data_IF_889891878848
#
_entry.id   IF_889891878848
#
_cell.length_a   1.000
_cell.length_b   1.000
_cell.length_c   1.000
_cell.angle_alpha   90.00
_cell.angle_beta   90.00
_cell.angle_gamma   90.00
#
_symmetry.space_group_name_H-M   'P 1'
#
loop_
_entity.id
_entity.type
_entity.pdbx_description
1 polymer ?
#
# COMPACT_ATOMS: atom_id res chain seq x y z
N UNK A 1 9.11 65.02 17.67
CA UNK A 1 10.90 64.52 17.22
C UNK A 1 10.88 63.42 16.76
N UNK A 2 10.77 63.75 15.32
CA UNK A 2 11.69 64.38 14.36
C UNK A 2 12.93 63.87 14.12
N UNK A 3 13.69 62.31 13.96
CA UNK A 3 14.92 62.73 13.25
C UNK A 3 14.96 61.46 11.92
N UNK A 4 15.12 62.32 10.88
CA UNK A 4 15.46 61.97 9.54
C UNK A 4 16.95 61.30 9.23
N UNK A 5 17.44 60.31 8.15
CA UNK A 5 18.75 60.46 7.86
C UNK A 5 19.03 58.84 7.30
N UNK A 6 19.15 58.68 6.09
CA UNK A 6 19.65 58.85 4.76
C UNK A 6 21.06 58.33 4.88
N UNK A 7 20.69 57.37 3.70
CA UNK A 7 21.96 56.90 2.55
C UNK A 7 23.23 56.29 3.35
N UNK A 8 23.71 55.46 2.35
CA UNK A 8 25.12 55.13 1.80
C UNK A 8 24.84 53.85 0.47
N UNK A 9 25.22 54.51 -0.54
CA UNK A 9 25.51 53.43 -1.63
C UNK A 9 27.03 52.62 -1.36
N UNK A 10 27.20 50.98 -1.04
CA UNK A 10 28.27 49.93 -1.59
C UNK A 10 28.32 50.00 -2.83
N UNK A 11 29.04 50.49 -3.82
CA UNK A 11 29.25 49.81 -4.94
C UNK A 11 30.54 48.44 -4.68
N UNK A 12 30.62 47.48 -5.88
CA UNK A 12 31.45 46.57 -5.98
C UNK A 12 31.40 46.30 -7.21
N UNK A 13 33.10 46.62 -7.92
CA UNK A 13 33.55 46.45 -9.02
C UNK A 13 33.61 44.71 -9.54
N UNK A 14 33.23 44.88 -10.91
CA UNK A 14 33.62 43.42 -11.95
C UNK A 14 34.64 43.01 -11.67
N UNK A 15 35.67 42.21 -11.77
CA UNK A 15 36.50 41.90 -12.10
C UNK A 15 36.52 41.24 -13.35
N UNK A 16 37.36 42.24 -14.52
CA UNK A 16 37.10 41.71 -16.19
C UNK A 16 38.29 40.34 -16.08
N UNK A 17 38.53 39.10 -16.47
CA UNK A 17 39.35 38.34 -16.62
C UNK A 17 38.98 38.30 -18.52
N UNK A 18 39.92 38.63 -19.15
CA UNK A 18 39.98 38.78 -20.83
C UNK A 18 40.48 37.76 -21.20
N UNK A 19 39.86 36.82 -21.99
CA UNK A 19 41.10 35.77 -23.03
C UNK A 19 40.43 35.84 -24.60
N UNK A 20 41.50 36.20 -25.26
CA UNK A 20 41.78 36.58 -26.46
C UNK A 20 40.33 35.62 -27.73
N UNK A 21 40.01 36.31 -28.81
CA UNK A 21 39.10 35.56 -29.78
C UNK A 21 39.85 35.48 -30.83
N UNK A 22 40.23 34.08 -31.22
CA UNK A 22 40.56 33.61 -32.48
C UNK A 22 39.28 33.51 -33.08
N UNK A 23 39.18 34.34 -33.94
CA UNK A 23 37.76 34.22 -35.15
C UNK A 23 38.10 33.65 -36.22
N UNK A 24 37.85 32.47 -36.33
CA UNK A 24 37.67 31.47 -37.55
C UNK A 24 36.12 32.30 -38.16
N UNK A 25 36.45 32.23 -39.50
CA UNK A 25 35.08 32.90 -40.57
C UNK A 25 33.51 31.14 -40.45
N UNK A 26 32.48 31.82 -40.45
CA UNK A 26 31.57 30.86 -40.36
C UNK A 26 31.27 30.15 -41.75
N UNK A 27 31.39 28.82 -41.01
CA UNK A 27 31.36 27.84 -42.50
C UNK A 27 29.35 27.46 -42.69
N UNK A 28 28.59 27.62 -43.70
CA UNK A 28 27.69 27.44 -44.34
C UNK A 28 26.89 26.81 -43.57
N UNK A 29 25.76 26.64 -42.65
CA UNK A 29 24.96 25.72 -42.26
C UNK A 29 24.81 24.36 -43.07
N UNK A 30 25.70 23.60 -43.25
CA UNK A 30 25.03 22.15 -43.84
C UNK A 30 23.55 21.34 -43.23
N UNK A 31 22.66 21.42 -44.33
CA UNK A 31 21.27 20.68 -44.41
C UNK A 31 21.18 20.02 -43.18
N UNK A 32 20.15 20.45 -42.49
CA UNK A 32 19.99 19.47 -41.42
C UNK A 32 19.31 18.60 -41.66
N UNK A 33 19.49 17.12 -42.04
CA UNK A 33 18.08 16.05 -42.51
C UNK A 33 17.81 15.33 -41.13
N UNK A 34 16.79 15.85 -40.96
CA UNK A 34 15.47 15.09 -40.08
C UNK A 34 15.66 14.04 -40.28
N UNK A 35 16.70 13.06 -40.35
CA UNK A 35 16.59 11.69 -40.17
C UNK A 35 16.45 11.42 -39.09
N UNK A 36 14.96 11.31 -38.38
CA UNK A 36 14.41 10.41 -37.91
C UNK A 36 14.51 9.34 -37.76
N UNK A 37 15.76 8.58 -37.45
CA UNK A 37 15.91 6.88 -37.34
C UNK A 37 15.13 6.53 -36.21
N UNK A 38 14.64 5.44 -36.52
CA UNK A 38 14.04 4.60 -35.57
C UNK A 38 15.01 3.56 -34.98
N UNK A 39 16.35 4.26 -34.66
CA UNK A 39 17.24 3.53 -34.00
C UNK A 39 17.25 4.43 -32.44
N UNK A 40 16.25 4.62 -32.02
CA UNK A 40 15.86 4.89 -30.63
C UNK A 40 14.31 4.72 -30.39
N UNK A 41 13.94 3.81 -30.74
CA UNK A 41 12.68 2.94 -30.45
C UNK A 41 13.35 1.80 -29.18
N UNK A 42 13.17 1.33 -28.27
CA UNK A 42 13.25 0.51 -27.23
C UNK A 42 12.72 -0.70 -27.84
N UNK A 43 13.19 -2.12 -28.09
CA UNK A 43 13.25 -3.24 -28.90
C UNK A 43 12.25 -3.86 -27.64
N UNK A 44 12.31 -3.19 -25.70
CA UNK A 44 12.12 -4.42 -25.11
C UNK A 44 13.04 -5.30 -24.48
N UNK A 45 13.09 -5.95 -23.67
CA UNK A 45 14.03 -6.53 -22.83
C UNK A 45 13.12 -7.64 -22.15
N UNK A 46 13.43 -8.60 -22.47
CA UNK A 46 12.45 -9.95 -21.40
C UNK A 46 12.79 -9.67 -19.93
N UNK A 47 11.81 -9.42 -19.17
CA UNK A 47 11.66 -9.02 -17.74
C UNK A 47 12.25 -10.15 -17.50
N UNK A 48 13.11 -10.42 -16.56
CA UNK A 48 13.68 -11.55 -15.48
C UNK A 48 12.20 -11.79 -14.70
N UNK A 49 11.81 -13.41 -14.24
CA UNK A 49 11.03 -13.42 -13.44
C UNK A 49 10.89 -13.10 -12.37
N UNK A 50 10.06 -12.39 -11.42
CA UNK A 50 9.89 -11.35 -10.26
C UNK A 50 9.67 -12.87 -9.62
N UNK A 51 10.67 -13.61 -9.05
CA UNK A 51 10.07 -14.92 -8.12
C UNK A 51 11.08 -15.51 -7.57
N UNK A 52 12.10 -14.60 -7.42
CA UNK A 52 13.07 -14.66 -6.12
C UNK A 52 13.08 -14.45 -4.63
N UNK A 53 13.39 -14.13 -3.87
CA UNK A 53 13.33 -13.91 -2.22
C UNK A 53 12.92 -12.50 -2.37
N UNK A 54 11.69 -12.21 -1.45
CA UNK A 54 11.03 -11.25 -1.33
C UNK A 54 9.81 -11.24 -1.96
N UNK A 55 9.58 -11.89 -3.06
CA UNK A 55 8.13 -12.03 -4.11
C UNK A 55 7.32 -12.73 -3.29
N UNK A 56 5.99 -12.28 -3.48
CA UNK A 56 4.49 -12.72 -3.51
C UNK A 56 4.15 -13.67 -3.98
N UNK A 57 3.53 -15.10 -3.46
CA UNK A 57 3.16 -16.34 -4.25
C UNK A 57 1.29 -16.52 -3.22
N UNK A 58 0.60 -17.37 -4.31
CA UNK A 58 -0.67 -17.62 -3.67
C UNK A 58 -0.41 -18.98 -3.58
N UNK A 59 -0.07 -19.77 -1.85
CA UNK A 59 0.58 -21.01 -1.63
C UNK A 59 -1.08 -21.98 -2.10
N UNK A 60 -1.77 -21.10 -1.61
CA UNK A 60 -3.64 -22.04 -1.53
C UNK A 60 -4.19 -21.64 -1.63
N UNK A 61 -5.58 -21.81 -2.23
CA UNK A 61 -7.07 -21.11 -1.72
C UNK A 61 -8.01 -22.09 -1.06
N UNK A 62 -8.50 -21.06 -0.19
CA UNK A 62 -9.76 -21.99 0.67
C UNK A 62 -11.11 -21.27 0.35
N UNK A 63 -11.61 -21.80 -0.81
CA UNK A 63 -13.26 -21.19 -1.26
C UNK A 63 -12.85 -19.37 -1.58
N UNK A 64 -13.22 -18.45 -0.74
CA UNK A 64 -13.39 -17.15 -0.58
C UNK A 64 -12.11 -16.15 -0.12
N UNK A 65 -10.54 -17.26 0.15
CA UNK A 65 -9.56 -16.57 1.01
C UNK A 65 -7.99 -17.16 0.21
N UNK A 66 -7.58 -16.48 -0.37
CA UNK A 66 -6.11 -17.03 -0.59
C UNK A 66 -5.56 -16.84 0.54
N UNK A 67 -4.35 -17.83 0.91
CA UNK A 67 -3.16 -18.29 1.61
C UNK A 67 -1.79 -17.37 0.47
N UNK A 68 -1.49 -15.87 0.74
CA UNK A 68 -0.94 -15.64 0.68
C UNK A 68 0.90 -15.57 0.94
N UNK A 69 1.64 -15.92 0.66
CA UNK A 69 3.30 -15.89 1.29
C UNK A 69 4.32 -15.07 0.53
N UNK A 70 5.13 -14.65 1.03
CA UNK A 70 6.41 -14.24 0.50
C UNK A 70 7.50 -15.17 0.59
N UNK A 71 8.29 -15.27 -0.46
CA UNK A 71 9.54 -15.55 -0.60
C UNK A 71 10.48 -15.76 0.04
N UNK A 72 11.34 -16.39 1.01
CA UNK A 72 12.26 -16.35 1.85
C UNK A 72 13.45 -17.42 1.48
N UNK A 73 14.39 -16.50 2.43
CA UNK A 73 15.72 -17.55 1.45
C UNK A 73 15.71 -19.12 2.72
N UNK A 74 15.30 -18.83 3.77
CA UNK A 74 15.33 -20.66 4.43
C UNK A 74 14.06 -21.28 4.01
N UNK A 75 13.47 -20.96 3.17
CA UNK A 75 12.02 -21.28 2.53
C UNK A 75 10.85 -21.71 3.55
N UNK A 76 11.46 -20.61 4.73
CA UNK A 76 10.19 -20.63 6.41
C UNK A 76 9.11 -19.39 5.52
N UNK A 77 8.67 -19.37 4.64
CA UNK A 77 8.07 -18.02 4.08
C UNK A 77 6.66 -18.03 4.80
N UNK A 78 6.73 -16.61 5.19
CA UNK A 78 5.57 -15.87 6.42
C UNK A 78 4.55 -15.61 5.21
N UNK A 79 3.05 -16.37 5.59
CA UNK A 79 1.90 -15.89 5.12
C UNK A 79 0.60 -15.50 5.87
N UNK A 80 0.19 -14.71 4.74
CA UNK A 80 -1.15 -13.92 5.49
C UNK A 80 -2.39 -14.83 4.65
N UNK A 81 -3.83 -14.21 4.93
CA UNK A 81 -4.59 -14.96 4.72
C UNK A 81 -5.34 -13.86 4.18
N UNK A 82 -5.97 -13.87 2.88
CA UNK A 82 -6.72 -12.40 2.14
C UNK A 82 -7.88 -12.68 1.20
N UNK A 83 -8.49 -12.03 0.81
CA UNK A 83 -9.35 -11.50 0.42
C UNK A 83 -9.88 -10.23 0.01
N UNK A 84 -9.98 -9.78 -1.48
CA UNK A 84 -9.91 -8.54 -2.36
C UNK A 84 -11.82 -8.84 -2.07
N UNK A 85 -11.69 -7.17 -1.03
CA UNK A 85 -13.06 -6.82 -0.68
C UNK A 85 -14.10 -5.99 -2.31
N UNK A 86 -15.48 -6.35 -2.53
CA UNK A 86 -15.57 -5.82 -3.55
C UNK A 86 -17.15 -4.99 -3.29
N UNK A 87 -17.18 -3.98 -3.97
CA UNK A 87 -18.68 -3.40 -3.80
C UNK A 87 -19.78 -4.54 -4.13
N UNK A 88 -20.91 -3.41 -3.94
CA UNK A 88 -22.39 -4.23 -4.92
C UNK A 88 -22.50 -4.28 -6.06
N UNK A 89 -21.49 -3.60 -6.96
CA UNK A 89 -21.64 -3.30 -8.28
C UNK A 89 -20.46 -4.32 -8.94
N UNK A 90 -19.93 -4.66 -7.72
CA UNK A 90 -18.74 -5.91 -8.14
C UNK A 90 -17.28 -5.76 -8.37
N UNK A 91 -17.15 -4.10 -7.82
CA UNK A 91 -16.06 -3.18 -8.47
C UNK A 91 -14.95 -3.65 -7.13
N UNK A 92 -13.85 -3.93 -7.59
CA UNK A 92 -12.55 -3.58 -6.55
C UNK A 92 -12.66 -2.66 -5.42
N UNK A 93 -12.44 -2.69 -4.08
CA UNK A 93 -12.41 -1.98 -3.04
C UNK A 93 -11.37 -1.43 -2.32
N UNK A 94 -11.79 -2.52 -1.71
CA UNK A 94 -10.49 -2.75 0.07
C UNK A 94 -9.91 -3.98 -0.31
N UNK A 95 -8.46 -4.25 0.57
CA UNK A 95 -7.66 -5.30 0.31
C UNK A 95 -8.24 -5.72 1.95
N UNK A 96 -8.05 -7.22 2.05
CA UNK A 96 -8.02 -7.59 3.53
C UNK A 96 -7.29 -8.50 3.74
N UNK A 97 -6.42 -8.39 4.57
CA UNK A 97 -5.20 -9.53 5.39
C UNK A 97 -5.28 -10.11 6.54
N UNK A 98 -5.38 -11.03 6.73
CA UNK A 98 -5.00 -11.45 8.60
C UNK A 98 -4.29 -12.28 8.27
N UNK A 99 -3.23 -11.86 10.05
CA UNK A 99 -2.78 -13.10 10.09
C UNK A 99 -2.42 -13.49 11.38
N UNK A 100 -2.11 -14.19 12.38
CA UNK A 100 -2.08 -14.59 13.46
C UNK A 100 -0.75 -13.94 14.33
N UNK A 101 -0.84 -13.55 15.79
CA UNK A 101 -0.06 -12.62 16.76
C UNK A 101 0.21 -13.86 17.36
N UNK A 102 1.37 -13.74 18.20
CA UNK A 102 2.03 -14.54 18.97
C UNK A 102 2.16 -13.57 20.67
N UNK A 103 2.08 -13.83 21.44
CA UNK A 103 2.96 -12.59 22.42
C UNK A 103 2.21 -11.47 22.34
N UNK A 104 1.22 -10.76 21.50
CA UNK A 104 0.86 -9.61 21.16
C UNK A 104 -0.05 -8.93 22.19
N UNK A 105 -0.20 -9.75 23.59
CA UNK A 105 -1.04 -9.35 24.64
C UNK A 105 -2.49 -9.68 24.42
N UNK A 106 -3.98 -8.91 24.40
CA UNK A 106 -4.56 -9.63 23.83
C UNK A 106 -5.12 -9.90 23.08
N UNK A 107 -4.67 -9.78 21.60
CA UNK A 107 -4.64 -9.98 20.57
C UNK A 107 -3.94 -11.24 20.20
N UNK A 108 -4.70 -12.07 19.16
CA UNK A 108 -4.52 -13.66 19.25
C UNK A 108 -4.04 -13.42 17.75
N UNK A 109 -5.09 -12.56 16.42
CA UNK A 109 -4.99 -12.04 15.04
C UNK A 109 -4.86 -10.75 14.97
N UNK A 110 -3.75 -10.90 14.01
CA UNK A 110 -4.12 -9.51 13.25
C UNK A 110 -4.42 -9.06 12.06
N UNK A 111 -4.48 -7.98 11.46
CA UNK A 111 -5.52 -7.77 10.53
C UNK A 111 -4.77 -6.20 9.28
N UNK A 112 -4.49 -6.10 8.54
CA UNK A 112 -4.23 -4.79 7.45
C UNK A 112 -5.53 -4.84 6.71
N UNK A 113 -6.05 -3.81 7.01
CA UNK A 113 -6.82 -3.67 5.91
C UNK A 113 -6.88 -2.30 5.15
N UNK A 114 -6.46 -2.10 3.83
CA UNK A 114 -6.33 -1.36 2.65
C UNK A 114 -7.46 -0.72 2.19
N UNK A 115 -7.66 0.78 2.20
CA UNK A 115 -9.05 0.89 1.74
C UNK A 115 -8.58 2.21 0.41
N UNK A 116 -9.39 2.47 -0.15
CA UNK A 116 -8.92 3.45 -1.46
C UNK A 116 -8.43 5.11 -0.57
N UNK A 117 -7.81 5.50 -1.51
CA UNK A 117 -7.73 7.15 -0.87
C UNK A 117 -9.11 7.72 -1.28
N UNK A 118 -8.72 8.64 -0.84
CA UNK A 118 -10.31 9.73 -0.82
C UNK A 118 -11.13 9.06 0.72
N UNK A 119 -10.93 8.20 1.31
CA UNK A 119 -11.69 7.90 2.50
C UNK A 119 -11.58 8.86 3.31
N UNK A 120 -12.82 9.13 4.58
CA UNK A 120 -12.69 10.06 5.73
C UNK A 120 -12.47 9.43 6.51
N UNK A 121 -11.20 10.22 6.89
CA UNK A 121 -10.19 8.88 8.37
C UNK A 121 -10.88 9.34 9.51
N UNK A 122 -11.83 10.66 9.71
CA UNK A 122 -12.28 10.79 11.31
C UNK A 122 -13.56 10.02 11.17
N UNK A 123 -13.91 9.23 10.34
CA UNK A 123 -15.13 8.32 10.29
C UNK A 123 -14.84 7.15 10.60
N UNK A 124 -13.13 6.63 10.69
CA UNK A 124 -12.54 5.54 10.91
C UNK A 124 -13.30 4.47 9.81
N UNK A 125 -12.95 3.12 9.72
CA UNK A 125 -13.56 1.70 9.90
C UNK A 125 -14.51 1.46 10.61
N UNK A 126 -15.23 0.08 10.03
CA UNK A 126 -16.29 -0.36 11.01
C UNK A 126 -16.39 -1.75 10.32
N UNK A 127 -16.46 -2.66 11.50
CA UNK A 127 -16.31 -4.04 11.20
C UNK A 127 -17.11 -4.86 12.62
N UNK A 128 -18.74 -5.38 11.48
CA UNK A 128 -19.44 -6.20 12.21
C UNK A 128 -19.14 -7.77 11.55
N UNK A 129 -19.54 -8.81 12.48
CA UNK A 129 -19.60 -10.13 12.13
C UNK A 129 -21.00 -10.31 12.28
N UNK A 130 -21.29 -10.75 11.35
CA UNK A 130 -22.76 -11.05 11.13
C UNK A 130 -23.57 -10.21 12.04
N UNK A 131 -24.68 -10.64 12.64
CA UNK A 131 -25.20 -9.90 13.72
C UNK A 131 -24.87 -8.98 14.77
N UNK A 132 -23.21 -9.22 14.70
CA UNK A 132 -22.44 -9.24 16.07
C UNK A 132 -22.52 -7.15 15.80
N UNK A 133 -22.14 -6.96 17.19
CA UNK A 133 -21.82 -5.14 17.25
C UNK A 133 -20.74 -4.78 16.64
N UNK A 134 -21.11 -3.62 15.30
CA UNK A 134 -19.89 -3.16 15.19
C UNK A 134 -18.95 -2.79 15.93
N UNK A 135 -17.59 -2.73 15.46
CA UNK A 135 -16.79 -2.42 16.27
C UNK A 135 -15.87 -1.20 15.26
N UNK A 136 -15.15 -0.16 15.93
CA UNK A 136 -14.37 0.65 15.04
C UNK A 136 -13.06 0.61 15.58
N UNK A 137 -12.19 0.74 13.95
CA UNK A 137 -11.14 0.91 14.06
C UNK A 137 -10.25 2.12 13.18
N UNK A 138 -9.69 2.66 14.25
CA UNK A 138 -9.02 3.97 13.38
C UNK A 138 -8.05 3.50 12.11
N UNK A 139 -7.52 4.14 11.60
CA UNK A 139 -7.08 4.70 10.53
C UNK A 139 -5.58 4.90 10.98
N UNK A 140 -4.51 3.98 10.11
CA UNK A 140 -3.08 4.30 11.26
C UNK A 140 -2.35 5.13 10.16
N UNK A 141 -2.52 5.24 8.92
CA UNK A 141 -1.78 5.79 8.17
C UNK A 141 -2.10 5.68 6.31
N UNK A 142 -1.97 6.56 5.98
CA UNK A 142 -2.33 6.15 4.05
C UNK A 142 -0.98 6.65 3.57
N UNK A 143 -0.84 5.51 2.61
CA UNK A 143 -0.23 5.70 1.26
C UNK A 143 -0.29 5.86 -0.68
N UNK A 144 0.46 5.45 -0.90
CA UNK A 144 -0.46 5.90 -2.32
C UNK A 144 -0.94 5.04 -3.37
N UNK A 145 -0.98 3.57 -2.04
CA UNK A 145 -1.88 2.58 -2.72
C UNK A 145 -3.13 2.61 -1.87
N UNK A 146 -3.43 3.50 -0.98
CA UNK A 146 -4.40 3.27 -0.11
C UNK A 146 -4.11 4.00 1.09
N UNK A 147 -5.71 4.00 1.95
CA UNK A 147 -5.57 3.72 3.93
C UNK A 147 -5.69 2.38 4.27
N UNK A 148 -4.61 2.64 5.74
CA UNK A 148 -4.17 1.36 6.39
C UNK A 148 -4.98 1.46 7.67
N UNK A 149 -5.84 0.26 8.04
CA UNK A 149 -5.90 0.50 8.99
C UNK A 149 -5.51 -1.02 10.13
N UNK A 150 -4.91 -0.92 11.02
CA UNK A 150 -4.67 -1.93 11.55
C UNK A 150 -5.00 -2.32 12.61
N UNK A 151 -5.74 -4.08 12.79
CA UNK A 151 -7.13 -4.04 13.64
C UNK A 151 -5.83 -5.44 14.42
N UNK A 152 -6.62 -5.90 15.76
CA UNK A 152 -6.59 -6.64 16.32
C UNK A 152 -7.90 -7.69 16.85
N UNK A 153 -7.70 -9.03 17.29
CA UNK A 153 -8.77 -9.46 17.60
C UNK A 153 -8.24 -10.50 18.75
N UNK A 154 -9.42 -10.59 19.55
CA UNK A 154 -9.21 -11.72 20.73
C UNK A 154 -9.37 -12.54 20.43
N UNK A 155 -9.51 -13.92 21.10
CA UNK A 155 -9.66 -15.29 21.13
C UNK A 155 -11.10 -15.06 20.33
N UNK A 156 -12.34 -14.38 21.29
CA UNK A 156 -13.37 -14.35 21.66
C UNK A 156 -13.96 -13.99 19.97
N UNK A 157 -13.25 -13.08 19.39
CA UNK A 157 -13.47 -12.78 17.71
C UNK A 157 -13.09 -13.34 16.72
N UNK A 158 -11.97 -14.47 17.06
CA UNK A 158 -11.40 -15.11 16.36
C UNK A 158 -12.20 -16.28 16.19
N UNK A 159 -13.11 -16.83 17.07
CA UNK A 159 -13.81 -17.72 17.38
C UNK A 159 -15.44 -17.30 16.67
N UNK A 160 -15.59 -16.02 16.91
CA UNK A 160 -16.52 -15.24 15.66
C UNK A 160 -16.90 -15.58 14.13
N UNK A 161 -15.17 -14.61 13.56
CA UNK A 161 -14.79 -15.60 12.24
C UNK A 161 -15.06 -16.52 11.56
N UNK A 162 -14.80 -17.64 12.81
CA UNK A 162 -14.56 -19.35 12.89
C UNK A 162 -16.05 -19.62 12.27
N UNK A 163 -16.90 -19.25 12.75
CA UNK A 163 -18.19 -19.82 13.07
C UNK A 163 -19.16 -19.28 11.90
N UNK A 164 -18.77 -17.68 11.93
CA UNK A 164 -19.93 -16.83 11.00
C UNK A 164 -19.58 -16.99 9.45
N UNK A 165 -20.80 -16.62 9.21
CA UNK A 165 -20.69 -16.94 7.75
C UNK A 165 -20.26 -15.51 7.25
N UNK A 166 -20.95 -14.20 7.30
CA UNK A 166 -20.20 -13.18 6.73
C UNK A 166 -19.93 -12.05 7.74
N UNK A 167 -18.19 -11.41 7.32
CA UNK A 167 -18.43 -9.65 8.12
C UNK A 167 -19.43 -8.60 7.35
N UNK A 168 -19.03 -7.58 7.61
CA UNK A 168 -19.16 -6.15 6.72
C UNK A 168 -18.35 -5.27 7.65
N UNK A 169 -17.51 -4.79 6.57
CA UNK A 169 -16.17 -3.69 6.47
C UNK A 169 -17.44 -2.54 6.24
N UNK A 170 -17.39 -1.11 7.00
CA UNK A 170 -17.80 -0.11 6.40
C UNK A 170 -16.57 1.18 6.21
N UNK A 171 -16.75 2.02 4.86
CA UNK A 171 -15.96 2.98 5.28
C UNK A 171 -16.67 3.87 4.47
N UNK A 172 -16.26 5.14 4.56
CA UNK A 172 -17.39 6.81 4.18
C UNK A 172 -16.27 7.38 3.35
N UNK A 173 -16.75 8.09 2.58
CA UNK A 173 -15.69 8.58 1.62
C UNK A 173 -15.66 10.28 1.35
N UNK A 174 -14.47 10.93 1.98
CA UNK A 174 -14.56 12.10 2.11
C UNK A 174 -15.12 12.87 1.34
N UNK A 175 -15.33 13.11 -0.12
CA UNK A 175 -15.76 13.19 -1.06
C UNK A 175 -17.40 13.18 -0.91
N UNK A 176 -17.92 12.22 0.08
CA UNK A 176 -19.22 12.36 0.03
C UNK A 176 -19.60 11.51 1.59
N UNK A 177 -19.50 12.31 2.90
CA UNK A 177 -19.12 12.09 4.34
C UNK A 177 -20.17 11.73 4.51
N UNK A 178 -21.58 11.95 3.86
CA UNK A 178 -22.80 11.51 4.59
C UNK A 178 -23.04 9.80 3.80
N UNK A 179 -22.48 9.55 2.84
CA UNK A 179 -22.37 8.46 1.95
C UNK A 179 -21.84 6.53 3.32
N UNK A 180 -21.70 5.56 3.34
CA UNK A 180 -21.44 4.35 3.83
C UNK A 180 -21.02 3.62 2.12
N UNK A 181 -20.06 3.31 2.25
CA UNK A 181 -19.67 1.72 1.33
C UNK A 181 -19.73 0.97 2.62
N UNK A 182 -20.81 -0.18 1.99
CA UNK A 182 -20.25 -1.63 2.95
C UNK A 182 -19.61 -2.55 2.29
N UNK A 183 -18.79 -3.17 2.32
CA UNK A 183 -17.96 -3.94 1.61
C UNK A 183 -17.99 -5.56 2.51
N UNK A 184 -18.88 -6.19 2.18
CA UNK A 184 -19.10 -7.87 2.91
C UNK A 184 -17.80 -8.49 2.37
N UNK A 185 -17.31 -9.15 3.23
CA UNK A 185 -16.19 -9.98 3.98
C UNK A 185 -16.82 -11.82 3.72
N UNK A 186 -16.41 -12.07 2.89
CA UNK A 186 -17.52 -13.52 3.25
C UNK A 186 -15.95 -14.54 4.09
N UNK A 187 -16.36 -15.06 4.88
CA UNK A 187 -16.05 -16.13 6.07
C UNK A 187 -16.52 -17.47 5.60
N UNK A 188 -16.47 -17.99 4.69
CA UNK A 188 -16.29 -19.39 3.67
C UNK A 188 -14.93 -19.40 3.48
N UNK A 189 -14.77 -20.70 3.88
CA UNK A 189 -13.34 -21.03 4.26
C UNK A 189 -12.19 -20.42 5.50
N UNK A 190 -12.78 -19.52 6.13
CA UNK A 190 -11.74 -19.12 7.11
C UNK A 190 -11.14 -19.68 7.63
N UNK A 191 -11.73 -20.67 8.78
CA UNK A 191 -11.39 -21.70 9.58
C UNK A 191 -9.93 -22.55 8.74
N UNK A 192 -10.07 -23.16 7.62
CA UNK A 192 -9.13 -23.93 6.87
C UNK A 192 -7.92 -22.72 6.46
N UNK A 193 -8.40 -21.38 6.21
CA UNK A 193 -7.14 -20.96 5.18
C UNK A 193 -6.71 -20.32 6.16
N UNK A 194 -7.28 -19.82 7.37
CA UNK A 194 -5.99 -19.52 8.81
C UNK A 194 -5.45 -20.38 9.71
N UNK A 195 -5.88 -21.55 9.63
CA UNK A 195 -5.14 -22.64 10.14
C UNK A 195 -4.02 -22.99 9.12
N UNK A 196 -4.24 -22.82 7.89
CA UNK A 196 -2.98 -23.22 7.31
C UNK A 196 -2.19 -21.99 7.16
N UNK A 197 -2.40 -20.80 7.17
CA UNK A 197 -1.64 -19.57 7.41
C UNK A 197 -1.10 -19.43 8.97
N UNK A 198 -1.39 -19.91 10.08
CA UNK A 198 -1.06 -20.36 11.34
C UNK A 198 -0.30 -21.45 11.60
N UNK A 199 0.24 -22.05 10.50
CA UNK A 199 1.14 -23.53 10.40
C UNK A 199 2.31 -23.10 9.86
N UNK A 200 2.27 -21.60 9.20
CA UNK A 200 3.80 -21.25 8.37
C UNK A 200 4.08 -20.35 9.53
N UNK A 201 3.81 -20.17 10.87
CA UNK A 201 4.53 -19.38 11.78
C UNK A 201 5.71 -20.01 12.68
N UNK A 202 6.81 -19.00 12.30
CA UNK A 202 8.16 -19.94 12.60
C UNK A 202 8.00 -20.34 14.29
N UNK A 203 8.32 -21.98 14.55
CA UNK A 203 8.07 -21.89 16.08
C UNK A 203 9.04 -21.32 16.87
N UNK A 204 8.92 -20.88 18.20
CA UNK A 204 9.59 -20.20 19.00
C UNK A 204 10.61 -20.68 19.22
N UNK A 205 11.83 -19.93 18.93
CA UNK A 205 13.24 -20.37 19.62
C UNK A 205 13.25 -20.74 21.09
N UNK A 206 13.69 -22.28 21.01
CA UNK A 206 13.72 -22.54 22.69
C UNK A 206 14.83 -21.55 23.11
N UNK A 207 14.71 -21.80 24.32
CA UNK A 207 15.23 -20.88 25.06
C UNK A 207 17.00 -20.97 25.38
#
# INVERSE_FOLDING_TARGET
MMLSMALALGSMAAHSTAWAQDATPPADPAPIADAASDANLSMGADAAPADGVGSSYVAANFEQWEQRCIKTEDGADPCQLYQLLKDAQGNSVAEYSMFPLKDSGKAVAGATIVVPLETLLTDNLTLAIDTGKAKIYPYSFCTKVGCVARVGFTAEELAQFRKGANAILTIVPVVAPTEKVTLPLSLKGFTAGFDAVTATMPKPAAP
#
